data_IF_447156691809
#
_entry.id   IF_447156691809
#
_cell.length_a   1.000
_cell.length_b   1.000
_cell.length_c   1.000
_cell.angle_alpha   90.00
_cell.angle_beta   90.00
_cell.angle_gamma   90.00
#
_symmetry.space_group_name_H-M   'P 1'
#
loop_
_entity.id
_entity.type
_entity.pdbx_description
1 polymer ?
#
# COMPACT_ATOMS: atom_id res chain seq x y z
N UNK A 1 12.71 8.28 -2.06
CA UNK A 1 12.71 9.35 -1.27
C UNK A 1 11.33 9.86 -1.09
N UNK A 2 10.03 9.77 -1.64
CA UNK A 2 8.94 10.17 -0.88
C UNK A 2 8.77 9.59 0.44
N UNK A 3 8.65 8.26 0.26
CA UNK A 3 8.60 7.90 2.05
C UNK A 3 9.23 8.41 3.37
N UNK A 4 10.81 8.78 2.57
CA UNK A 4 11.28 9.68 3.54
C UNK A 4 10.93 11.12 3.85
N UNK A 5 10.56 11.56 2.55
CA UNK A 5 9.68 13.35 3.07
C UNK A 5 8.79 13.05 3.70
N UNK A 6 7.90 12.27 4.00
CA UNK A 6 6.38 12.39 4.63
C UNK A 6 6.53 11.48 5.96
N UNK A 7 7.91 11.34 6.44
CA UNK A 7 8.18 11.01 8.03
C UNK A 7 7.84 9.47 8.31
N UNK A 8 8.07 8.72 6.84
CA UNK A 8 7.20 7.03 7.55
C UNK A 8 8.43 6.44 8.80
N UNK A 9 8.06 5.87 9.28
CA UNK A 9 8.65 5.04 10.39
C UNK A 9 9.84 4.27 9.46
N UNK A 10 9.01 3.34 8.69
CA UNK A 10 10.19 2.71 8.16
C UNK A 10 9.98 3.10 6.73
N UNK A 11 10.58 3.64 6.11
CA UNK A 11 10.52 4.42 4.44
C UNK A 11 10.60 3.50 3.28
N UNK A 12 11.34 2.10 4.07
CA UNK A 12 11.92 1.28 2.62
C UNK A 12 11.08 0.32 2.78
N UNK A 13 10.62 -0.34 3.67
CA UNK A 13 9.58 -1.11 3.93
C UNK A 13 8.09 -0.23 3.51
N UNK A 14 7.87 0.83 3.61
CA UNK A 14 6.43 1.55 2.91
C UNK A 14 6.54 1.24 1.43
N UNK A 15 7.72 1.55 0.91
CA UNK A 15 8.22 1.90 -0.37
C UNK A 15 7.82 0.25 -1.19
N UNK A 16 8.18 -1.01 -0.62
CA UNK A 16 8.02 -1.91 -0.80
C UNK A 16 6.42 -2.63 -0.95
N UNK A 17 6.07 -1.77 0.04
CA UNK A 17 4.42 -2.53 0.03
C UNK A 17 3.71 -1.75 -0.60
N UNK A 18 3.97 -0.66 -0.86
CA UNK A 18 3.06 0.25 -1.71
C UNK A 18 3.60 -0.20 -3.66
N UNK A 19 4.94 -0.81 -3.70
CA UNK A 19 5.27 -1.03 -4.78
C UNK A 19 4.31 -2.09 -5.30
N UNK A 20 4.43 -3.47 -4.30
CA UNK A 20 4.03 -4.15 -4.37
C UNK A 20 2.25 -4.66 -4.68
N UNK A 21 1.53 -3.64 -3.65
CA UNK A 21 0.32 -2.98 -4.15
C UNK A 21 -0.35 -2.86 -5.52
N UNK A 22 0.55 -1.78 -5.98
CA UNK A 22 0.82 -1.44 -7.40
C UNK A 22 0.75 -2.40 -8.19
N UNK A 23 1.46 -3.40 -8.02
CA UNK A 23 1.46 -4.42 -9.37
C UNK A 23 0.43 -5.12 -9.41
N UNK A 24 -0.02 -5.46 -7.83
CA UNK A 24 -1.01 -6.75 -7.86
C UNK A 24 -2.32 -5.62 -8.10
N UNK A 25 -2.48 -4.59 -8.39
CA UNK A 25 -3.67 -3.77 -8.49
C UNK A 25 -3.51 -4.24 -10.10
N UNK A 26 -2.57 -3.87 -10.82
CA UNK A 26 -2.16 -3.77 -12.66
C UNK A 26 -2.74 -5.44 -12.74
N UNK A 27 -1.93 -5.97 -12.45
CA UNK A 27 -2.54 -7.50 -12.53
C UNK A 27 -3.93 -7.96 -12.20
N UNK A 28 -4.46 -8.06 -11.04
CA UNK A 28 -5.42 -8.01 -10.99
C UNK A 28 -6.58 -7.33 -11.75
N UNK A 29 -6.58 -6.33 -12.32
CA UNK A 29 -7.33 -5.43 -13.52
C UNK A 29 -6.96 -6.01 -14.45
N UNK A 30 -5.83 -6.18 -15.04
CA UNK A 30 -6.16 -7.00 -16.21
C UNK A 30 -6.36 -8.85 -16.68
N UNK A 31 -6.20 -9.43 -15.57
CA UNK A 31 -6.42 -11.24 -15.34
C UNK A 31 -7.75 -10.92 -15.07
N UNK A 32 -8.13 -10.43 -14.08
CA UNK A 32 -9.72 -10.59 -13.27
C UNK A 32 -10.81 -9.40 -13.85
N UNK A 33 -10.41 -8.63 -15.35
CA UNK A 33 -11.07 -7.56 -15.85
C UNK A 33 -11.71 -6.50 -15.01
N UNK A 34 -11.05 -6.71 -13.63
CA UNK A 34 -12.06 -5.65 -12.91
C UNK A 34 -11.24 -3.95 -12.50
N UNK A 35 -11.88 -3.07 -13.38
CA UNK A 35 -10.84 -1.42 -13.78
C UNK A 35 -11.10 -1.05 -12.42
N UNK A 36 -11.99 -1.23 -11.14
CA UNK A 36 -12.13 -0.78 -10.39
C UNK A 36 -10.79 -1.69 -8.88
N UNK A 37 -9.97 -2.37 -9.87
CA UNK A 37 -9.11 -2.77 -8.52
C UNK A 37 -8.16 -1.67 -8.34
N UNK A 38 -8.22 -0.74 -8.90
CA UNK A 38 -6.87 1.08 -9.12
C UNK A 38 -7.83 1.37 -7.70
N UNK A 39 -9.41 1.28 -7.41
CA UNK A 39 -9.79 1.99 -6.16
C UNK A 39 -10.14 1.48 -5.00
N UNK A 40 -9.56 0.06 -5.29
CA UNK A 40 -9.51 -1.00 -4.12
C UNK A 40 -7.89 -0.26 -3.30
N UNK A 41 -6.99 -0.79 -4.39
CA UNK A 41 -5.33 -0.24 -4.36
C UNK A 41 -5.41 1.59 -3.65
N UNK A 42 -5.66 2.11 -3.71
CA UNK A 42 -6.14 3.57 -3.19
C UNK A 42 -6.27 3.37 -1.93
N UNK A 43 -7.59 2.83 -1.58
CA UNK A 43 -8.04 2.59 -0.11
C UNK A 43 -6.84 1.80 0.53
N UNK A 44 -6.69 0.75 0.20
CA UNK A 44 -5.11 0.17 0.93
C UNK A 44 -3.67 0.58 1.18
N UNK A 45 -3.70 1.54 -0.07
CA UNK A 45 -2.67 2.35 0.24
C UNK A 45 -2.74 3.65 1.36
N UNK A 46 -3.60 4.04 1.34
CA UNK A 46 -4.14 4.95 2.23
C UNK A 46 -3.99 5.02 3.79
N UNK A 47 -4.41 3.20 3.89
CA UNK A 47 -4.52 2.44 4.96
C UNK A 47 -2.52 2.30 5.77
N UNK A 48 -1.70 1.47 4.60
CA UNK A 48 -0.49 1.46 4.48
C UNK A 48 0.22 2.30 5.04
N UNK A 49 0.04 4.03 4.48
CA UNK A 49 0.52 5.19 5.03
C UNK A 49 0.26 5.92 5.96
N UNK A 50 -0.95 5.62 6.50
CA UNK A 50 -1.20 6.02 7.57
C UNK A 50 -0.99 5.59 8.88
N UNK A 51 -1.19 3.86 8.51
CA UNK A 51 -0.57 2.87 9.33
C UNK A 51 1.23 3.56 9.89
N UNK A 52 2.03 3.50 8.83
CA UNK A 52 3.43 3.99 8.35
C UNK A 52 3.92 5.09 9.41
N UNK A 53 2.84 6.46 9.26
CA UNK A 53 3.01 7.46 9.80
C UNK A 53 2.29 7.26 11.40
N UNK A 54 1.50 6.81 11.90
CA UNK A 54 0.62 6.53 12.94
C UNK A 54 0.91 5.47 13.97
N UNK A 55 1.62 4.23 13.90
CA UNK A 55 1.71 3.05 14.52
C UNK A 55 1.05 2.57 15.22
N UNK A 56 -0.31 2.75 14.68
CA UNK A 56 -1.18 1.97 14.67
C UNK A 56 -1.40 -0.07 14.32
N UNK A 57 -0.41 -0.41 14.59
CA UNK A 57 -0.12 -2.02 14.77
C UNK A 57 -1.55 -2.42 14.97
N UNK A 58 -2.25 -3.08 13.79
CA UNK A 58 -2.87 -3.87 14.32
C UNK A 58 -2.22 -5.10 13.86
N UNK A 59 -1.74 -6.50 14.63
CA UNK A 59 -1.09 -7.06 13.98
C UNK A 59 -2.41 -8.35 13.59
N UNK A 60 -1.88 -8.56 12.16
CA UNK A 60 -2.34 -9.70 11.45
C UNK A 60 -1.88 -10.89 11.80
N UNK A 61 -2.54 -11.47 12.45
CA UNK A 61 -2.22 -12.71 12.55
C UNK A 61 -2.32 -13.57 11.32
N UNK A 62 -1.25 -14.61 10.53
CA UNK A 62 -1.55 -15.23 9.88
C UNK A 62 -2.13 -16.08 10.28
#
# INVERSE_FOLDING_TARGET
ELCVNVGARDPQGLAEELALLLEGAIVTAQVSQKPEAAKIAKRAAEVLITESLTGIAKSVKE
#
